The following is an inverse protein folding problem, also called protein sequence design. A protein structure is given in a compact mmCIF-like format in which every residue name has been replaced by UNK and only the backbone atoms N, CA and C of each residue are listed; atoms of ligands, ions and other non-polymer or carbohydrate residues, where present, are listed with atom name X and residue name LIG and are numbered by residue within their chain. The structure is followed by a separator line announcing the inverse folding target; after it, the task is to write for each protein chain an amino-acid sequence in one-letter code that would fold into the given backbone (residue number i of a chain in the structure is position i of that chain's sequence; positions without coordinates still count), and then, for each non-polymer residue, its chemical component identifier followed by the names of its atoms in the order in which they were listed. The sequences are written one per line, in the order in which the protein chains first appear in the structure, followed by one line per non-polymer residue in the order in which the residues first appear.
data_IF_666742422865
#
_entry.id   IF_666742422865
#
_cell.length_a   1.000
_cell.length_b   1.000
_cell.length_c   1.000
_cell.angle_alpha   90.00
_cell.angle_beta   90.00
_cell.angle_gamma   90.00
#
_symmetry.space_group_name_H-M   'P 1'
#
loop_
_entity.id
_entity.type
_entity.pdbx_description
1 polymer ?
#
# COMPACT_ATOMS: atom_id res chain seq x y z
N UNK A 1 10.09 1.38 12.62
CA UNK A 1 9.99 0.59 11.99
C UNK A 1 9.17 0.60 11.13
N UNK A 2 8.19 1.21 10.92
CA UNK A 2 6.61 1.50 10.04
C UNK A 2 7.59 1.95 8.36
N UNK A 3 7.76 2.80 9.19
CA UNK A 3 8.10 4.03 8.15
C UNK A 3 9.45 3.09 7.44
N UNK A 4 10.22 2.56 7.78
CA UNK A 4 11.29 1.99 7.33
C UNK A 4 11.14 0.89 6.66
N UNK A 5 9.97 0.15 6.72
CA UNK A 5 9.52 -1.34 6.25
C UNK A 5 8.73 -0.63 4.84
N UNK A 6 8.19 0.52 5.08
CA UNK A 6 7.01 0.95 3.94
C UNK A 6 8.06 1.10 2.75
N UNK A 7 8.99 2.36 3.19
CA UNK A 7 10.42 2.74 1.98
C UNK A 7 11.11 1.30 1.45
N UNK A 8 11.38 0.65 2.20
CA UNK A 8 12.03 -0.75 1.88
C UNK A 8 11.11 -1.53 1.23
N UNK A 9 10.07 -1.39 0.58
CA UNK A 9 8.74 -2.02 0.09
C UNK A 9 8.90 -1.57 -1.04
N UNK A 10 8.28 0.19 -1.25
CA UNK A 10 8.35 0.90 -2.00
C UNK A 10 9.72 0.35 -2.79
N UNK A 11 10.69 0.76 -2.59
CA UNK A 11 12.09 1.20 -3.26
C UNK A 11 12.57 -0.89 -3.62
N UNK A 12 12.50 -1.84 -2.91
CA UNK A 12 12.81 -2.78 -3.41
C UNK A 12 11.90 -3.37 -4.57
N UNK A 13 10.63 -3.53 -4.26
CA UNK A 13 9.34 -3.59 -5.37
C UNK A 13 9.11 -2.71 -6.48
N UNK A 14 9.75 -1.43 -6.69
CA UNK A 14 10.38 -0.77 -7.81
C UNK A 14 11.52 -1.56 -8.40
N UNK A 15 12.36 -1.40 -7.81
CA UNK A 15 13.33 -2.04 -8.00
C UNK A 15 13.28 -3.25 -8.63
N UNK A 16 13.17 -4.00 -8.16
CA UNK A 16 12.09 -5.51 -9.01
C UNK A 16 11.91 -5.44 -10.53
N UNK A 17 11.35 -4.76 -10.58
CA UNK A 17 9.97 -4.26 -11.61
C UNK A 17 10.87 -3.50 -12.66
N UNK A 18 11.83 -2.41 -12.28
CA UNK A 18 12.75 -1.81 -12.85
C UNK A 18 13.54 -2.73 -14.08
N UNK A 19 14.03 -3.59 -13.20
CA UNK A 19 14.98 -4.58 -13.72
C UNK A 19 14.72 -5.87 -14.48
N UNK A 20 13.05 -5.72 -14.73
CA UNK A 20 12.92 -6.75 -15.62
C UNK A 20 12.09 -6.68 -16.51
N UNK A 21 11.80 -5.54 -16.89
CA UNK A 21 10.95 -4.89 -17.98
C UNK A 21 11.40 -3.52 -18.50
N UNK A 22 11.93 -2.76 -17.79
CA UNK A 22 12.22 -1.22 -17.80
C UNK A 22 11.18 -0.18 -18.35
N UNK A 23 10.34 -0.33 -19.09
CA UNK A 23 9.43 0.67 -19.88
C UNK A 23 7.73 0.50 -19.42
N UNK A 24 7.85 -1.40 -19.35
CA UNK A 24 6.53 -1.60 -19.22
C UNK A 24 6.49 -2.69 -17.97
N UNK A 25 5.61 -3.39 -17.07
CA UNK A 25 5.17 -4.19 -15.80
C UNK A 25 5.19 -5.14 -16.39
N UNK A 26 4.32 -5.59 -17.75
CA UNK A 26 3.62 -6.54 -18.20
C UNK A 26 4.86 -6.61 -19.26
N UNK A 27 5.97 -6.36 -19.92
CA UNK A 27 7.00 -7.51 -20.41
C UNK A 27 8.24 -7.82 -20.00
N UNK A 28 8.03 -7.27 -18.31
CA UNK A 28 9.16 -7.96 -17.66
C UNK A 28 8.57 -9.69 -17.26
N UNK A 29 9.89 -10.66 -17.45
CA UNK A 29 9.59 -11.98 -16.73
C UNK A 29 8.64 -12.16 -15.74
N UNK A 30 7.78 -12.87 -15.91
CA UNK A 30 6.90 -13.32 -14.54
C UNK A 30 7.43 -13.88 -13.33
N UNK A 31 8.65 -14.10 -13.33
CA UNK A 31 9.20 -14.65 -12.20
C UNK A 31 9.63 -13.36 -11.21
N UNK A 32 9.94 -12.45 -12.12
CA UNK A 32 9.75 -10.78 -11.12
C UNK A 32 8.93 -10.08 -10.84
N UNK A 33 7.59 -10.34 -11.24
CA UNK A 33 6.27 -10.25 -11.08
C UNK A 33 6.21 -10.62 -9.65
N UNK A 34 5.88 -12.23 -9.27
CA UNK A 34 5.61 -12.94 -8.38
C UNK A 34 6.37 -12.86 -7.24
N UNK A 35 7.81 -12.14 -7.49
CA UNK A 35 8.94 -12.13 -6.38
C UNK A 35 8.72 -10.99 -5.96
N UNK A 36 7.83 -9.94 -6.58
CA UNK A 36 7.60 -8.48 -6.21
C UNK A 36 6.00 -8.61 -5.30
N UNK A 37 4.96 -9.58 -5.76
CA UNK A 37 3.98 -9.73 -5.55
C UNK A 37 4.37 -10.09 -3.76
N UNK A 38 5.25 -11.10 -3.51
CA UNK A 38 5.44 -11.72 -2.48
C UNK A 38 6.21 -11.07 -1.72
N UNK A 39 7.21 -10.09 -2.28
CA UNK A 39 7.98 -9.04 -1.16
C UNK A 39 6.83 -7.98 -0.57
N UNK A 40 6.38 -7.41 -1.34
CA UNK A 40 4.84 -6.72 -1.08
C UNK A 40 3.78 -7.49 -0.39
N UNK A 41 3.38 -8.26 -0.30
CA UNK A 41 2.94 -9.59 0.45
C UNK A 41 3.27 -9.44 1.69
N UNK A 42 4.10 -10.17 1.88
CA UNK A 42 5.22 -10.54 2.81
C UNK A 42 5.33 -8.93 3.84
N UNK A 43 5.58 -7.93 3.21
CA UNK A 43 5.95 -7.06 3.83
C UNK A 43 4.21 -5.88 4.63
N UNK A 44 3.59 -5.88 3.92
CA UNK A 44 2.25 -5.61 4.15
C UNK A 44 1.70 -6.45 5.04
N UNK A 45 2.34 -7.86 5.17
CA UNK A 45 2.01 -8.68 6.17
C UNK A 45 2.54 -8.55 7.27
N UNK A 46 3.59 -7.63 7.59
CA UNK A 46 4.16 -7.79 8.87
C UNK A 46 4.14 -6.15 9.54
N UNK A 47 3.62 -5.45 8.44
CA UNK A 47 3.37 -3.62 9.15
C UNK A 47 1.80 -3.58 10.38
N UNK A 48 0.84 -4.23 9.98
CA UNK A 48 -0.15 -4.29 10.91
C UNK A 48 0.52 -5.12 12.53
N UNK A 49 1.36 -5.80 12.65
CA UNK A 49 1.99 -5.81 14.11
C UNK A 49 2.91 -4.60 14.38
N UNK A 50 3.40 -3.95 13.87
CA UNK A 50 4.11 -2.36 14.27
C UNK A 50 3.23 -1.49 14.45
N UNK A 51 1.52 -1.19 13.97
CA UNK A 51 1.04 -0.49 13.82
C UNK A 51 -0.09 -0.76 15.40
N UNK A 52 -0.08 -0.31 16.44
CA UNK A 52 -0.89 -0.66 18.06
C UNK A 52 -1.80 0.20 18.05
N UNK A 53 -1.50 1.93 17.13
CA UNK A 53 -2.72 3.00 17.48
C UNK A 53 -3.00 3.80 16.53
N UNK A 54 -4.14 4.48 16.69
CA UNK A 54 -4.45 5.84 15.88
C UNK A 54 -3.60 6.48 15.51
N UNK A 55 -2.63 7.37 17.10
CA UNK A 55 -1.61 7.90 16.88
C UNK A 55 -0.60 7.61 15.78
N UNK A 56 0.00 6.14 15.97
CA UNK A 56 0.71 5.76 15.23
C UNK A 56 0.79 5.82 13.86
N UNK A 57 -0.63 5.65 13.38
CA UNK A 57 -1.09 5.76 12.04
C UNK A 57 -1.01 6.87 11.59
N UNK A 58 -1.44 7.48 12.26
CA UNK A 58 -1.30 9.65 11.97
C UNK A 58 0.06 9.61 11.24
N UNK A 59 1.08 9.05 12.16
CA UNK A 59 2.48 9.50 12.09
C UNK A 59 3.05 9.09 10.81
N UNK A 60 2.63 7.69 10.95
CA UNK A 60 3.14 6.60 9.89
C UNK A 60 2.64 6.69 8.17
N UNK A 61 1.89 7.73 8.29
CA UNK A 61 0.76 8.52 6.96
C UNK A 61 1.85 9.38 6.63
N UNK A 62 2.07 10.38 7.92
CA UNK A 62 2.43 11.60 7.91
C UNK A 62 4.07 11.26 7.17
N UNK A 63 4.70 10.47 7.45
CA UNK A 63 6.28 10.31 6.89
C UNK A 63 5.60 9.93 5.61
N UNK A 64 5.24 8.55 5.18
CA UNK A 64 4.78 7.92 3.74
C UNK A 64 3.94 9.11 2.75
N UNK A 65 3.58 9.97 2.99
CA UNK A 65 3.53 11.20 2.67
C UNK A 65 4.57 12.44 2.02
N UNK A 66 5.18 12.35 3.29
CA UNK A 66 6.35 13.19 3.31
C UNK A 66 7.69 12.58 2.77
N UNK A 67 7.20 11.31 2.52
CA UNK A 67 8.16 10.84 1.64
C UNK A 67 7.99 10.62 -0.17
N UNK A 68 6.60 10.53 0.02
CA UNK A 68 6.12 10.86 -1.35
C UNK A 68 6.53 12.46 -1.99
N UNK A 69 5.90 13.26 -1.65
CA UNK A 69 6.13 14.11 -1.76
C UNK A 69 7.85 14.78 -2.04
N UNK A 70 8.49 14.13 -1.66
CA UNK A 70 9.87 14.18 -1.62
C UNK A 70 10.64 13.33 -2.70
N UNK A 71 10.35 12.09 -3.19
CA UNK A 71 10.13 11.71 -4.29
C UNK A 71 9.76 12.55 -5.41
N UNK A 72 8.28 12.75 -5.33
CA UNK A 72 8.06 13.73 -6.43
C UNK A 72 8.98 14.76 -7.08
N UNK A 73 9.27 15.82 -5.36
CA UNK A 73 10.14 17.09 -5.64
C UNK A 73 11.50 16.58 -6.04
N UNK A 74 12.12 15.60 -5.69
CA UNK A 74 13.53 14.77 -6.38
C UNK A 74 13.20 14.72 -7.88
N UNK A 75 12.08 14.15 -8.15
CA UNK A 75 12.16 13.91 -9.91
C UNK A 75 11.76 14.61 -10.49
N UNK A 76 11.13 15.90 -10.08
CA UNK A 76 10.84 17.20 -11.02
C UNK A 76 12.24 17.90 -10.79
N UNK A 77 13.22 17.63 -10.23
CA UNK A 77 13.98 18.37 -10.34
C UNK A 77 15.45 17.68 -10.76
N UNK A 78 15.22 16.58 -11.13
CA UNK A 78 16.34 15.19 -11.63
C UNK A 78 15.80 14.94 -12.89
N UNK A 79 14.82 15.13 -13.45
CA UNK A 79 14.08 14.19 -14.64
C UNK A 79 14.27 12.85 -14.73
N UNK A 80 15.47 12.40 -13.33
CA UNK A 80 15.41 10.87 -13.60
C UNK A 80 14.22 10.51 -13.36
N UNK A 81 13.85 8.99 -14.53
CA UNK A 81 12.55 8.35 -14.86
C UNK A 81 12.54 7.16 -13.81
N UNK A 82 13.63 6.97 -13.34
CA UNK A 82 13.63 5.99 -12.20
C UNK A 82 13.27 6.44 -10.87
N UNK A 83 13.18 7.83 -10.67
CA UNK A 83 12.52 8.40 -9.46
C UNK A 83 11.08 8.42 -9.74
N UNK A 84 10.76 8.93 -10.91
CA UNK A 84 9.69 9.19 -11.19
C UNK A 84 8.79 7.46 -11.26
N UNK A 85 9.45 6.76 -11.44
CA UNK A 85 9.12 5.15 -11.27
C UNK A 85 8.46 4.90 -9.97
N UNK A 86 9.36 5.12 -9.37
CA UNK A 86 9.63 4.72 -7.41
C UNK A 86 8.78 5.32 -7.06
N UNK A 87 8.22 6.95 -7.33
CA UNK A 87 7.35 7.09 -6.72
C UNK A 87 6.07 7.23 -7.33
N UNK A 88 5.58 6.76 -8.41
CA UNK A 88 4.72 6.34 -9.16
C UNK A 88 4.03 4.64 -8.15
N UNK A 89 5.09 3.66 -7.92
CA UNK A 89 4.96 2.26 -7.15
C UNK A 89 4.44 3.04 -5.82
N UNK A 90 4.89 3.79 -5.40
CA UNK A 90 4.88 4.35 -3.54
C UNK A 90 3.69 4.93 -3.91
N UNK A 91 3.08 5.97 -4.43
CA UNK A 91 1.92 6.64 -4.52
C UNK A 91 0.45 5.14 -4.96
N UNK A 92 0.94 4.61 -5.85
CA UNK A 92 0.22 2.50 -5.69
C UNK A 92 -0.47 2.18 -4.59
N UNK A 93 0.86 1.64 -4.51
CA UNK A 93 0.79 1.43 -2.82
C UNK A 93 0.09 1.67 -1.95
N UNK A 94 0.64 2.99 -1.57
CA UNK A 94 -0.18 3.77 -0.75
C UNK A 94 -1.63 3.86 -0.83
N UNK A 95 -2.21 4.42 -2.01
CA UNK A 95 -3.39 4.23 -2.44
C UNK A 95 -4.26 2.87 -2.22
N UNK A 96 -3.46 2.06 -3.13
CA UNK A 96 -4.58 0.44 -3.14
C UNK A 96 -4.28 -0.14 -2.00
N UNK A 97 -3.28 -0.22 -1.03
CA UNK A 97 -2.53 -0.89 -0.17
C UNK A 97 -4.31 -0.15 1.18
N UNK A 98 -4.35 0.99 1.14
CA UNK A 98 -5.06 2.31 2.11
C UNK A 98 -6.71 1.63 1.50
N UNK A 99 -6.95 1.70 0.61
CA UNK A 99 -8.38 1.58 -0.34
C UNK A 99 -8.53 -0.10 0.24
N UNK A 100 -7.75 -1.12 -0.16
CA UNK A 100 -8.47 -2.22 0.38
C UNK A 100 -8.52 -2.61 1.91
N UNK A 101 -7.68 -1.83 2.93
CA UNK A 101 -7.92 -1.88 4.24
C UNK A 101 -9.25 -0.89 4.53
N UNK A 102 -9.36 0.24 3.93
CA UNK A 102 -10.55 0.87 4.04
C UNK A 102 -11.85 0.17 4.07
N UNK A 103 -11.93 -0.45 2.68
CA UNK A 103 -12.58 -1.64 2.37
C UNK A 103 -13.34 -2.63 3.19
N UNK A 104 -11.83 -3.51 4.11
CA UNK A 104 -12.05 -4.38 5.53
C UNK A 104 -12.97 -3.61 6.37
N UNK A 105 -12.27 -2.44 6.74
CA UNK A 105 -13.26 -1.47 7.90
C UNK A 105 -14.48 -1.26 7.66
N UNK A 106 -15.28 -1.11 5.92
CA UNK A 106 -15.88 -0.32 6.27
C UNK A 106 -17.29 -1.72 5.98
N UNK A 107 -16.61 -2.84 5.62
CA UNK A 107 -17.36 -4.29 5.62
C UNK A 107 -17.41 -4.63 6.90
N UNK A 108 -16.49 -4.77 8.02
CA UNK A 108 -16.41 -5.59 9.02
C UNK A 108 -17.47 -4.76 10.14
N UNK A 109 -17.72 -3.38 9.68
CA UNK A 109 -18.11 -2.63 11.09
C UNK A 109 -19.98 -2.95 10.47
N UNK A 110 -20.23 -3.31 9.65
CA UNK A 110 -22.23 -3.71 8.90
C UNK A 110 -22.10 -4.94 9.62
N UNK A 111 -21.22 -5.86 10.44
CA UNK A 111 -22.07 -6.73 11.04
C UNK A 111 -22.28 -6.48 12.34
N UNK A 112 -23.20 -6.50 12.99
CA UNK A 112 -24.08 -6.08 14.32
C UNK A 112 -23.51 -7.39 15.27
N UNK A 113 -22.78 -6.80 15.78
CA UNK A 113 -22.37 -7.84 17.01
C UNK A 113 -23.15 -7.27 18.17
N UNK A 114 -23.50 -8.07 19.01
CA UNK A 114 -24.55 -7.42 19.79
C UNK A 114 -24.21 -6.16 21.00
N UNK A 115 -24.53 -5.46 20.95
CA UNK A 115 -23.68 -4.29 21.92
C UNK A 115 -23.82 -4.66 23.72
N UNK A 116 -22.61 -4.33 23.57
CA UNK A 116 -22.19 -4.35 24.98
C UNK A 116 -21.17 -2.71 25.06
N UNK A 117 -20.54 -2.45 26.43
CA UNK A 117 -20.19 -1.18 26.47
C UNK A 117 -18.48 -0.74 25.61
N UNK A 118 -18.39 -2.18 25.00
CA UNK A 118 -16.99 -1.98 25.11
C UNK A 118 -16.97 -2.05 23.38
N UNK A 119 -18.31 -2.62 22.49
CA UNK A 119 -18.23 -2.15 21.30
C UNK A 119 -17.97 -0.27 20.88
N UNK A 120 -18.77 0.69 21.75
CA UNK A 120 -18.80 1.46 21.42
C UNK A 120 -17.37 2.52 21.19
N UNK A 121 -16.44 1.67 22.25
CA UNK A 121 -15.05 2.44 21.92
C UNK A 121 -14.48 1.58 20.35
N UNK A 122 -14.70 0.44 20.64
CA UNK A 122 -14.05 -0.14 18.86
C UNK A 122 -14.82 0.60 17.81
N UNK A 123 -16.02 1.19 18.05
CA UNK A 123 -16.83 2.20 16.91
C UNK A 123 -15.82 3.18 16.72
N UNK A 124 -15.51 3.91 17.58
CA UNK A 124 -14.82 5.46 17.55
C UNK A 124 -13.79 5.29 17.12
N UNK A 125 -12.50 4.07 17.34
CA UNK A 125 -11.58 4.09 17.17
C UNK A 125 -11.67 3.15 15.59
N UNK A 126 -12.47 2.17 15.12
CA UNK A 126 -12.67 2.16 13.77
C UNK A 126 -13.11 3.48 13.04
N UNK A 127 -13.54 4.37 13.13
CA UNK A 127 -13.96 5.48 12.89
C UNK A 127 -13.02 6.45 12.45
N UNK A 128 -11.77 6.49 13.37
CA UNK A 128 -11.13 7.04 13.31
C UNK A 128 -10.07 6.50 11.91
N UNK A 129 -10.12 5.68 12.50
CA UNK A 129 -8.95 4.66 11.35
C UNK A 129 -9.62 4.41 9.71
N UNK A 130 -10.81 4.28 10.01
CA UNK A 130 -11.47 4.65 8.30
C UNK A 130 -11.09 6.39 8.07
N UNK A 131 -10.85 7.07 8.77
CA UNK A 131 -10.81 8.29 8.05
C UNK A 131 -9.47 8.81 7.69
N UNK A 132 -8.21 8.18 8.56
CA UNK A 132 -6.93 7.83 8.32
C UNK A 132 -6.99 7.36 6.80
N UNK A 133 -7.20 6.25 6.44
CA UNK A 133 -7.59 5.17 5.51
C UNK A 133 -7.90 6.18 4.18
N UNK A 134 -8.71 6.77 4.37
CA UNK A 134 -9.33 7.65 3.22
C UNK A 134 -8.68 8.53 2.69
N UNK A 135 -8.05 9.49 3.90
CA UNK A 135 -7.23 10.46 3.70
C UNK A 135 -5.52 9.77 2.75
N UNK A 136 -5.54 8.42 2.99
CA UNK A 136 -4.40 7.96 2.63
C UNK A 136 -4.54 7.76 0.96
N UNK A 137 -6.15 7.51 0.93
CA UNK A 137 -6.07 6.86 -0.39
C UNK A 137 -6.20 8.01 -1.41
N UNK A 138 -6.98 9.26 -0.58
CA UNK A 138 -6.79 10.43 -1.31
C UNK A 138 -5.51 11.51 -1.83
N UNK A 139 -4.21 10.84 -0.64
CA UNK A 139 -3.26 11.92 -1.07
C UNK A 139 -2.37 10.62 -2.25
N UNK A 140 -2.31 9.13 -2.47
CA UNK A 140 -2.07 8.46 -3.15
C UNK A 140 -2.69 8.78 -4.94
N UNK A 141 -3.83 9.27 -4.20
CA UNK A 141 -4.54 9.39 -5.70
C UNK A 141 -4.03 10.92 -6.53
N UNK A 142 -3.89 11.88 -5.48
CA UNK A 142 -3.21 13.20 -5.14
C UNK A 142 -1.86 12.90 -6.33
N UNK A 143 -1.12 12.29 -5.67
CA UNK A 143 0.33 12.08 -6.11
C UNK A 143 0.25 11.22 -7.29
N UNK A 144 -0.49 10.73 -8.03
CA UNK A 144 -0.66 9.66 -8.92
C UNK A 144 -1.14 10.69 -10.38
N UNK A 145 -1.91 11.63 -10.08
CA UNK A 145 -2.33 12.73 -10.50
C UNK A 145 -1.10 13.92 -11.53
N UNK A 146 0.09 14.45 -10.16
CA UNK A 146 1.48 14.85 -10.33
C UNK A 146 2.09 13.98 -10.89
N UNK A 147 1.95 12.86 -10.80
CA UNK A 147 3.09 11.67 -11.69
C UNK A 147 2.99 10.89 -12.72
N UNK A 148 1.93 11.21 -13.45
CA UNK A 148 0.68 10.89 -14.46
C UNK A 148 1.76 11.38 -15.92
N UNK A 149 2.36 12.36 -16.03
CA UNK A 149 3.65 12.46 -16.94
C UNK A 149 4.41 11.47 -17.16
N UNK A 150 4.94 10.87 -15.74
CA UNK A 150 6.45 9.80 -15.56
C UNK A 150 5.93 9.23 -16.65
N UNK A 151 5.04 8.32 -16.92
CA UNK A 151 4.93 7.44 -17.79
C UNK A 151 4.02 7.79 -19.26
N UNK A 152 4.31 8.97 -19.66
CA UNK A 152 3.29 9.25 -21.23
C UNK A 152 2.17 9.08 -21.08
N UNK A 153 1.43 8.93 -19.81
CA UNK A 153 0.27 8.57 -19.62
C UNK A 153 -0.52 6.76 -20.31
N UNK A 154 0.54 6.18 -20.68
CA UNK A 154 0.36 4.56 -21.02
C UNK A 154 -0.72 4.34 -19.42
N UNK A 155 -1.22 3.96 -20.39
CA UNK A 155 -2.30 2.76 -19.28
C UNK A 155 -2.47 1.75 -19.22
N UNK A 156 -1.60 0.66 -19.88
CA UNK A 156 -1.08 -0.76 -19.66
C UNK A 156 0.07 -0.66 -18.67
N UNK A 157 1.34 0.31 -18.06
CA UNK A 157 1.41 0.25 -16.94
C UNK A 157 1.05 0.53 -16.00
N UNK A 158 0.04 1.46 -15.54
CA UNK A 158 -0.75 1.43 -14.43
C UNK A 158 -1.85 0.05 -14.02
N UNK A 159 -1.99 -0.23 -14.90
CA UNK A 159 -3.27 -1.40 -15.05
C UNK A 159 -2.22 -2.57 -14.21
N UNK A 160 -1.44 -2.63 -15.07
CA UNK A 160 -0.42 -3.94 -14.74
C UNK A 160 0.26 -3.40 -12.90
N UNK A 161 0.33 -2.24 -12.69
CA UNK A 161 0.75 -2.36 -11.00
C UNK A 161 -0.39 -2.26 -10.42
N UNK A 162 -1.77 -1.76 -10.70
CA UNK A 162 -3.00 -1.79 -9.72
C UNK A 162 -3.31 -3.77 -9.63
N UNK A 163 -3.04 -4.35 -10.61
CA UNK A 163 -3.27 -5.97 -10.62
C UNK A 163 -2.03 -6.27 -9.59
N UNK A 164 -0.79 -5.55 -9.54
CA UNK A 164 0.01 -6.64 -8.91
C UNK A 164 -0.04 -6.42 -7.32
N UNK A 165 -0.26 -4.96 -7.44
CA UNK A 165 -0.48 -4.76 -5.81
C UNK A 165 -1.42 -4.73 -5.02
N UNK A 166 -2.30 -4.89 -5.77
CA UNK A 166 -4.23 -5.26 -5.49
C UNK A 166 -3.93 -7.14 -5.00
N UNK A 167 -2.93 -7.88 -5.80
CA UNK A 167 -2.60 -9.25 -5.52
C UNK A 167 -1.65 -9.28 -4.28
N UNK A 168 -0.81 -8.39 -4.31
CA UNK A 168 -0.04 -8.76 -3.47
C UNK A 168 -1.24 -8.09 -1.82
N UNK A 169 -1.72 -7.20 -2.13
CA UNK A 169 -2.34 -7.14 -0.69
C UNK A 169 -3.53 -8.18 -0.38
N UNK A 170 -4.50 -8.76 -1.21
CA UNK A 170 -5.03 -10.05 -1.15
C UNK A 170 -4.35 -10.87 -0.76
N UNK A 171 -3.18 -10.88 -1.12
CA UNK A 171 -2.39 -12.47 -0.59
C UNK A 171 -2.01 -12.25 0.96
N UNK A 172 -1.40 -10.74 1.06
CA UNK A 172 -1.10 -11.07 2.42
C UNK A 172 -1.93 -10.82 3.21
N UNK A 173 -3.25 -10.50 2.83
CA UNK A 173 -4.52 -11.01 3.55
C UNK A 173 -4.86 -12.33 3.98
N UNK A 174 -5.12 -13.00 3.27
CA UNK A 174 -5.28 -14.55 3.13
C UNK A 174 -4.20 -15.07 3.40
N UNK A 175 -2.83 -14.91 3.69
CA UNK A 175 -2.05 -15.45 3.59
C UNK A 175 -2.21 -15.53 5.86
N UNK A 176 -2.54 -13.87 6.48
CA UNK A 176 -2.68 -13.72 8.13
C UNK A 176 -3.93 -14.66 8.60
N UNK A 177 -4.81 -14.32 7.40
CA UNK A 177 -6.15 -15.17 7.96
C UNK A 177 -5.63 -16.74 8.00
N UNK A 178 -4.66 -17.46 7.61
CA UNK A 178 -4.77 -19.16 7.57
C UNK A 178 -3.33 -19.22 8.63
N UNK A 179 -2.48 -17.85 9.08
CA UNK A 179 -1.72 -18.36 9.99
C UNK A 179 -2.45 -18.49 11.38
N UNK A 180 -3.26 -16.84 11.07
CA UNK A 180 -4.25 -16.69 12.60
C UNK A 180 -5.06 -18.26 12.79
N UNK A 181 -5.46 -18.57 11.60
CA UNK A 181 -6.39 -20.06 12.08
C UNK A 181 -5.49 -21.25 12.44
N UNK A 182 -4.51 -21.52 12.29
CA UNK A 182 -3.46 -22.69 12.23
C UNK A 182 -2.79 -22.12 13.71
N UNK A 183 -2.94 -21.08 14.51
CA UNK A 183 -2.39 -21.27 15.26
C UNK A 183 -3.47 -20.98 16.44
N UNK A 184 -4.53 -21.10 16.47
CA UNK A 184 -5.62 -21.23 17.16
C UNK A 184 -6.54 -22.92 16.92
N UNK A 185 -5.53 -23.63 15.92
CA UNK A 185 -5.98 -25.44 15.97
C UNK A 185 -4.93 -25.88 16.86
N UNK A 186 -3.59 -25.00 16.78
CA UNK A 186 -2.26 -25.51 17.49
C UNK A 186 -2.68 -25.30 19.46
#
# INVERSE_FOLDING_TARGET
MAILLDGAMALAGASILWHSGGRTVVDGAWVFQVGCILIVAVMLGVRPRLVASVNVEWIVIGADVAGLVSLIAVWLSSGRYFIGWLATFGALVLMLASMWQLLAVVITRRTPVSASPRWQGRERVGGSLASVRALSVWAGLAALLVLAPVHGGDPDILSGLVVLISGATFLSFAARTWITALARAS
#
